data_IF_466826113237
#
_entry.id   IF_466826113237
#
_cell.length_a   1.000
_cell.length_b   1.000
_cell.length_c   1.000
_cell.angle_alpha   90.00
_cell.angle_beta   90.00
_cell.angle_gamma   90.00
#
_symmetry.space_group_name_H-M   'P 1'
#
loop_
_entity.id
_entity.type
_entity.pdbx_description
1 polymer ?
#
# COMPACT_ATOMS: atom_id res chain seq x y z
N UNK A 1 -4.94 -11.04 19.84
CA UNK A 1 -4.29 -9.70 19.66
C UNK A 1 -4.28 -9.26 21.08
N UNK A 2 -3.27 -9.12 21.36
CA UNK A 2 -2.98 -8.37 22.47
C UNK A 2 -2.71 -6.35 22.60
N UNK A 3 -3.43 -5.92 21.65
CA UNK A 3 -2.70 -4.50 21.41
C UNK A 3 -3.07 -3.52 22.51
N UNK A 4 -4.16 -3.48 23.15
CA UNK A 4 -4.73 -2.65 24.12
C UNK A 4 -3.41 -3.00 25.32
N UNK A 5 -3.10 -3.77 25.65
CA UNK A 5 -2.08 -4.27 26.35
C UNK A 5 -0.77 -3.32 26.01
N UNK A 6 -0.56 -3.66 24.38
CA UNK A 6 0.89 -2.92 24.36
C UNK A 6 0.80 -1.29 24.57
N UNK A 7 -0.08 -1.40 23.92
CA UNK A 7 -0.46 0.81 23.79
C UNK A 7 -0.60 1.07 25.30
N UNK A 8 -1.13 0.90 26.03
CA UNK A 8 -1.06 1.34 27.49
C UNK A 8 0.38 1.09 27.98
N UNK A 9 1.23 -0.39 27.87
CA UNK A 9 2.27 -0.24 28.70
C UNK A 9 3.11 0.83 27.88
N UNK A 10 2.57 1.34 26.61
CA UNK A 10 3.18 2.73 26.13
C UNK A 10 3.10 3.88 26.57
N UNK A 11 2.17 3.94 27.67
CA UNK A 11 1.91 5.41 28.16
C UNK A 11 0.92 5.61 27.00
N UNK A 12 -0.23 4.84 26.67
CA UNK A 12 -1.26 5.28 25.70
C UNK A 12 -2.79 5.42 25.97
N UNK A 13 -3.73 6.21 26.05
CA UNK A 13 -4.86 6.38 27.07
C UNK A 13 -5.87 5.14 26.86
N UNK A 14 -5.91 4.67 28.02
CA UNK A 14 -7.30 3.52 28.04
C UNK A 14 -8.47 2.87 27.14
N UNK A 15 -8.78 4.36 26.63
CA UNK A 15 -10.00 4.76 25.82
C UNK A 15 -9.28 4.64 24.38
N UNK A 16 -8.47 5.28 23.94
CA UNK A 16 -7.59 5.07 22.67
C UNK A 16 -7.16 3.67 22.19
N UNK A 17 -6.25 2.81 23.01
CA UNK A 17 -5.77 1.80 23.04
C UNK A 17 -7.34 1.06 22.74
N UNK A 18 -8.73 1.21 23.35
CA UNK A 18 -9.46 0.12 23.32
C UNK A 18 -9.59 0.07 21.65
N UNK A 19 -9.86 1.84 21.53
CA UNK A 19 -10.53 1.94 19.90
C UNK A 19 -9.78 1.51 19.11
N UNK A 20 -8.35 1.87 19.02
CA UNK A 20 -7.26 1.15 18.34
C UNK A 20 -7.51 -0.21 18.58
N UNK A 21 -7.25 -1.07 19.06
CA UNK A 21 -7.73 -2.83 19.23
C UNK A 21 -8.78 -3.05 18.77
N UNK A 22 -10.31 -2.11 18.90
CA UNK A 22 -11.31 -2.35 18.06
C UNK A 22 -11.78 -2.28 16.63
N UNK A 23 -10.50 -0.90 16.30
CA UNK A 23 -10.36 -0.85 14.51
C UNK A 23 -9.14 -1.53 14.01
N UNK A 24 -8.19 -2.42 14.44
CA UNK A 24 -7.22 -3.61 14.38
C UNK A 24 -8.11 -4.72 13.79
N UNK A 25 -8.95 -5.06 15.02
CA UNK A 25 -10.04 -6.52 15.24
C UNK A 25 -10.56 -6.07 13.80
N UNK A 26 -11.41 -5.44 13.14
CA UNK A 26 -12.63 -5.22 12.54
C UNK A 26 -11.22 -4.87 11.35
N UNK A 27 -10.28 -4.86 10.95
CA UNK A 27 -9.36 -4.21 9.85
C UNK A 27 -8.54 -6.16 9.67
N UNK A 28 -8.62 -6.83 10.11
CA UNK A 28 -8.00 -8.49 10.15
C UNK A 28 -8.25 -8.92 8.86
N UNK A 29 -9.37 -8.75 8.48
CA UNK A 29 -10.26 -9.28 7.07
C UNK A 29 -9.40 -8.64 5.74
N UNK A 30 -8.84 -7.33 5.94
CA UNK A 30 -8.00 -6.92 5.12
C UNK A 30 -7.20 -7.24 4.51
N UNK A 31 -6.18 -7.95 5.38
CA UNK A 31 -5.09 -8.49 5.19
C UNK A 31 -5.30 -9.90 4.00
N UNK A 32 -6.73 -10.42 3.97
CA UNK A 32 -6.94 -10.93 3.16
C UNK A 32 -7.00 -10.82 2.05
N UNK A 33 -7.71 -9.67 1.80
CA UNK A 33 -8.45 -9.06 0.25
C UNK A 33 -6.59 -8.31 -0.09
N UNK A 34 -5.53 -8.22 0.79
CA UNK A 34 -4.47 -7.49 0.09
C UNK A 34 -3.58 -9.09 -0.40
N UNK A 35 -3.66 -9.68 0.62
CA UNK A 35 -2.71 -10.74 -0.10
C UNK A 35 -3.54 -11.73 -1.09
N UNK A 36 -4.65 -11.10 -1.90
CA UNK A 36 -5.40 -11.71 -3.00
C UNK A 36 -5.17 -10.35 -4.23
N UNK A 37 -4.98 -9.08 -4.19
CA UNK A 37 -4.92 -8.17 -4.66
C UNK A 37 -3.46 -7.35 -5.47
N UNK A 38 -2.20 -8.15 -3.89
CA UNK A 38 -1.50 -7.51 -4.57
C UNK A 38 -0.73 -7.80 -5.80
N UNK A 39 -1.03 -9.91 -5.56
CA UNK A 39 -0.76 -10.88 -6.58
C UNK A 39 -1.07 -10.28 -7.85
N UNK A 40 -2.72 -10.17 -7.55
CA UNK A 40 -3.72 -9.71 -9.26
C UNK A 40 -3.05 -8.42 -9.64
N UNK A 41 -3.11 -7.58 -9.17
CA UNK A 41 -2.20 -6.04 -9.83
C UNK A 41 -0.91 -6.65 -10.54
N UNK A 42 0.21 -7.57 -9.80
CA UNK A 42 1.40 -7.74 -10.44
C UNK A 42 0.99 -8.73 -11.44
N UNK A 43 0.05 -9.40 -11.77
CA UNK A 43 0.07 -10.35 -12.84
C UNK A 43 -0.79 -9.50 -13.89
N UNK A 44 -1.22 -8.84 -13.27
CA UNK A 44 -1.79 -7.60 -14.64
C UNK A 44 -0.95 -6.67 -15.44
N UNK A 45 0.05 -6.27 -14.17
CA UNK A 45 0.98 -5.49 -14.48
C UNK A 45 2.09 -6.04 -15.30
N UNK A 46 2.36 -7.56 -15.17
CA UNK A 46 3.45 -8.34 -15.98
C UNK A 46 3.02 -8.25 -17.52
N UNK A 47 1.60 -8.47 -17.97
CA UNK A 47 0.86 -8.34 -19.53
C UNK A 47 1.01 -7.12 -19.91
N UNK A 48 1.28 -5.68 -19.38
CA UNK A 48 1.39 -4.88 -19.28
C UNK A 48 -0.29 -4.17 -19.33
N UNK A 49 -1.11 -4.78 -18.87
CA UNK A 49 -2.44 -4.59 -18.62
C UNK A 49 -2.29 -3.86 -17.39
N UNK A 50 -2.81 -2.33 -18.08
CA UNK A 50 -2.71 -1.31 -16.28
C UNK A 50 -4.36 -1.01 -16.45
N UNK A 51 -4.96 -0.48 -17.34
CA UNK A 51 -5.97 0.36 -17.77
C UNK A 51 -7.38 -0.46 -16.54
N UNK A 52 -7.28 -1.53 -16.91
CA UNK A 52 -8.31 -1.97 -15.83
C UNK A 52 -8.32 -2.07 -14.13
N UNK A 53 -6.77 -2.58 -14.02
CA UNK A 53 -7.00 -2.02 -13.08
C UNK A 53 -7.11 -0.48 -12.04
N UNK A 54 -6.99 0.45 -13.15
CA UNK A 54 -7.09 2.22 -12.92
C UNK A 54 -9.11 2.07 -12.20
N UNK A 55 -10.27 1.62 -13.66
CA UNK A 55 -10.73 1.31 -14.39
C UNK A 55 -11.62 0.94 -12.49
N UNK A 56 -11.28 -0.36 -12.43
CA UNK A 56 -11.52 -1.37 -10.99
C UNK A 56 -11.18 0.08 -10.01
N UNK A 57 -9.95 0.17 -9.57
CA UNK A 57 -9.59 1.12 -8.45
C UNK A 57 -10.94 1.84 -8.38
N UNK A 58 -10.80 2.86 -9.44
CA UNK A 58 -12.22 3.81 -9.62
C UNK A 58 -13.33 3.29 -9.27
N UNK A 59 -14.04 2.36 -9.77
CA UNK A 59 -15.37 1.87 -9.39
C UNK A 59 -15.18 1.56 -8.00
N UNK A 60 -14.13 0.90 -7.34
CA UNK A 60 -14.45 0.75 -6.05
C UNK A 60 -13.97 1.94 -4.43
N UNK A 61 -13.44 3.24 -5.68
CA UNK A 61 -13.39 4.39 -4.46
C UNK A 61 -15.19 4.75 -4.54
N UNK A 62 -15.77 4.64 -5.91
CA UNK A 62 -17.02 5.30 -6.28
C UNK A 62 -18.24 4.75 -5.23
N UNK A 63 -17.80 3.13 -5.38
CA UNK A 63 -18.83 2.54 -4.17
C UNK A 63 -18.12 2.50 -2.71
N UNK A 64 -16.85 3.06 -2.67
CA UNK A 64 -16.30 3.54 -1.32
C UNK A 64 -17.42 4.39 -0.38
N UNK A 65 -17.51 5.83 -1.00
CA UNK A 65 -18.80 6.50 -0.73
C UNK A 65 -20.09 5.99 0.21
N UNK A 66 -20.68 4.95 -0.48
CA UNK A 66 -21.89 5.12 -0.19
C UNK A 66 -21.82 3.69 1.02
N UNK A 67 -20.99 3.04 0.76
CA UNK A 67 -20.90 2.07 1.44
C UNK A 67 -19.98 2.23 3.10
N UNK A 68 -19.53 3.61 3.09
CA UNK A 68 -18.76 3.85 4.33
C UNK A 68 -20.05 4.89 5.23
N UNK A 69 -20.81 6.13 4.20
CA UNK A 69 -22.21 6.49 4.66
C UNK A 69 -23.05 5.09 5.19
N UNK A 70 -23.55 4.39 4.35
CA UNK A 70 -24.51 3.36 4.93
C UNK A 70 -23.58 2.81 6.53
N UNK A 71 -22.01 1.94 6.59
CA UNK A 71 -21.36 1.53 7.68
C UNK A 71 -21.09 2.92 8.95
N UNK A 72 -21.08 3.61 8.91
CA UNK A 72 -20.33 5.03 9.46
C UNK A 72 -21.98 5.70 9.80
N UNK A 73 -22.64 6.01 9.21
CA UNK A 73 -23.67 6.98 9.58
C UNK A 73 -24.55 6.16 9.74
N UNK A 74 -25.30 5.21 8.72
CA UNK A 74 -26.80 4.71 8.72
C UNK A 74 -26.74 3.84 9.88
N UNK A 75 -25.87 2.73 9.72
CA UNK A 75 -25.66 1.70 10.63
C UNK A 75 -24.82 2.15 12.13
N UNK A 76 -24.35 3.31 12.40
CA UNK A 76 -23.43 3.75 13.54
C UNK A 76 -22.80 3.22 13.86
N UNK A 77 -21.93 2.50 13.31
CA UNK A 77 -21.13 1.22 13.54
C UNK A 77 -19.52 2.52 13.98
N UNK A 78 -19.05 3.56 14.30
CA UNK A 78 -18.40 4.65 14.56
C UNK A 78 -16.97 3.84 13.72
N UNK A 79 -16.05 3.74 14.60
CA UNK A 79 -14.42 3.12 14.32
C UNK A 79 -14.51 1.99 13.46
N UNK A 80 -15.51 0.94 14.04
CA UNK A 80 -15.34 -0.24 13.26
C UNK A 80 -16.11 -0.60 12.45
N UNK A 81 -17.23 0.85 11.63
CA UNK A 81 -17.66 1.41 10.32
C UNK A 81 -16.67 1.26 9.16
N UNK A 82 -15.93 2.22 9.88
CA UNK A 82 -14.65 2.91 9.33
C UNK A 82 -13.54 1.62 8.48
N UNK A 83 -13.59 1.18 9.63
CA UNK A 83 -12.09 -0.35 9.25
C UNK A 83 -13.34 -1.22 8.07
N UNK A 84 -14.26 -1.69 8.77
CA UNK A 84 -15.08 -2.68 7.41
C UNK A 84 -15.04 -2.12 6.39
N UNK A 85 -15.15 -0.40 6.00
CA UNK A 85 -15.93 -0.03 4.90
C UNK A 85 -14.74 -0.27 4.00
N UNK A 86 -12.79 0.08 4.32
CA UNK A 86 -11.91 -0.01 4.14
C UNK A 86 -11.69 -1.65 3.78
N UNK A 87 -12.08 -2.73 4.64
CA UNK A 87 -12.34 -4.08 4.14
C UNK A 87 -13.40 -4.40 2.71
N UNK A 88 -14.27 -3.29 3.07
CA UNK A 88 -15.31 -3.82 1.86
C UNK A 88 -14.63 -3.13 0.28
N UNK A 89 -14.10 -2.41 0.41
CA UNK A 89 -13.63 -1.36 -1.07
C UNK A 89 -11.97 -2.00 -1.32
N UNK A 90 -11.71 -2.77 -0.40
CA UNK A 90 -10.65 -3.92 -1.13
C UNK A 90 -11.55 -5.41 -1.90
N UNK A 91 -12.01 -5.81 -1.12
CA UNK A 91 -13.08 -6.87 -1.47
C UNK A 91 -13.69 -6.55 -2.96
N UNK A 92 -14.42 -5.06 -3.08
CA UNK A 92 -14.79 -5.13 -4.23
C UNK A 92 -13.56 -4.67 -5.25
N UNK A 93 -12.75 -4.70 -5.28
CA UNK A 93 -11.28 -4.42 -6.02
C UNK A 93 -10.78 -5.45 -6.25
N UNK A 94 -10.72 -6.63 -5.59
CA UNK A 94 -10.00 -7.78 -5.71
C UNK A 94 -11.37 -8.45 -6.75
N UNK A 95 -12.46 -8.52 -6.13
CA UNK A 95 -14.03 -9.30 -7.09
C UNK A 95 -13.97 -8.43 -8.36
N UNK A 96 -13.76 -7.08 -8.90
CA UNK A 96 -14.22 -6.59 -10.04
C UNK A 96 -12.84 -7.16 -10.87
N UNK A 97 -11.67 -7.44 -10.13
CA UNK A 97 -10.37 -7.81 -10.84
C UNK A 97 -10.68 -9.07 -11.08
N UNK A 98 -11.04 -10.03 -10.56
CA UNK A 98 -11.37 -11.08 -11.04
C UNK A 98 -12.52 -11.52 -11.91
N UNK A 99 -13.51 -10.39 -11.98
CA UNK A 99 -14.58 -10.50 -13.01
C UNK A 99 -13.82 -10.46 -14.24
N UNK A 100 -13.00 -9.06 -14.29
CA UNK A 100 -12.54 -8.69 -15.67
C UNK A 100 -11.46 -9.70 -16.15
N UNK A 101 -10.28 -10.59 -15.50
CA UNK A 101 -9.62 -11.55 -15.72
C UNK A 101 -10.35 -12.74 -16.17
N UNK A 102 -11.48 -12.82 -15.46
CA UNK A 102 -12.70 -14.21 -16.08
C UNK A 102 -13.35 -13.84 -17.49
N UNK A 103 -13.87 -12.75 -17.48
CA UNK A 103 -14.87 -12.05 -18.44
C UNK A 103 -13.86 -11.95 -19.56
N UNK A 104 -12.61 -11.36 -19.64
CA UNK A 104 -12.14 -11.19 -21.05
C UNK A 104 -10.74 -12.26 -21.10
N UNK A 105 -10.99 -12.98 -20.43
CA UNK A 105 -10.09 -14.38 -20.56
C UNK A 105 -8.44 -14.22 -20.73
N UNK A 106 -8.23 -12.84 -19.88
CA UNK A 106 -6.72 -12.75 -19.54
C UNK A 106 -5.83 -13.90 -19.20
N UNK A 107 -6.26 -14.41 -18.31
CA UNK A 107 -6.17 -16.04 -17.95
C UNK A 107 -5.69 -16.82 -18.69
N UNK A 108 -6.33 -17.25 -19.89
CA UNK A 108 -6.13 -18.12 -20.93
C UNK A 108 -5.14 -18.67 -21.35
N UNK A 109 -4.24 -17.76 -22.02
CA UNK A 109 -2.79 -18.11 -22.31
C UNK A 109 -1.78 -18.28 -21.49
N UNK A 110 -1.81 -17.87 -19.86
CA UNK A 110 -0.64 -17.93 -18.95
C UNK A 110 -1.06 -18.82 -17.66
N UNK A 111 -2.80 -19.84 -17.70
CA UNK A 111 -3.19 -20.02 -16.61
C UNK A 111 -3.36 -21.57 -17.06
N UNK A 112 -2.41 -22.54 -16.91
CA UNK A 112 -2.84 -24.03 -17.06
C UNK A 112 -3.84 -24.43 -16.21
N UNK A 113 -4.54 -24.05 -15.04
CA UNK A 113 -5.25 -24.84 -13.96
C UNK A 113 -4.25 -25.00 -12.50
N UNK A 114 -4.95 -24.96 -11.47
CA UNK A 114 -4.66 -25.84 -10.61
C UNK A 114 -3.62 -26.82 -10.08
N UNK A 115 -2.75 -26.41 -10.25
CA UNK A 115 -1.92 -27.78 -10.28
C UNK A 115 -0.17 -27.75 -9.12
N UNK A 116 -0.22 -28.85 -8.29
CA UNK A 116 1.07 -29.18 -7.59
C UNK A 116 2.69 -28.52 -8.28
N UNK A 117 2.44 -28.38 -8.96
CA UNK A 117 3.53 -28.14 -10.11
C UNK A 117 3.55 -26.31 -9.70
N UNK A 118 2.75 -25.71 -9.00
CA UNK A 118 2.72 -24.33 -8.83
C UNK A 118 3.14 -23.98 -7.04
N UNK A 119 3.90 -24.68 -6.69
CA UNK A 119 5.04 -25.69 -5.39
C UNK A 119 6.23 -25.39 -5.79
N UNK A 120 6.46 -25.87 -6.83
CA UNK A 120 7.89 -26.33 -7.32
C UNK A 120 9.24 -24.91 -6.97
N UNK A 121 9.02 -24.35 -7.71
CA UNK A 121 9.53 -22.97 -7.64
C UNK A 121 9.39 -21.86 -6.22
N UNK A 122 8.70 -22.35 -4.96
CA UNK A 122 8.82 -21.42 -3.68
C UNK A 122 9.87 -21.38 -2.86
N UNK A 123 10.77 -22.62 -3.37
CA UNK A 123 12.20 -22.22 -2.54
C UNK A 123 13.09 -20.90 -3.30
N UNK A 124 12.79 -20.43 -4.44
CA UNK A 124 13.71 -19.55 -4.90
C UNK A 124 12.48 -18.65 -4.59
N UNK A 125 11.51 -18.15 -5.13
CA UNK A 125 10.45 -17.69 -4.55
C UNK A 125 10.66 -16.71 -3.39
N UNK A 126 10.63 -17.52 -2.09
CA UNK A 126 10.63 -17.17 -1.16
C UNK A 126 12.56 -17.02 -0.67
N UNK A 127 13.34 -17.23 -0.94
CA UNK A 127 14.35 -16.26 -1.67
C UNK A 127 14.60 -15.41 -1.24
N UNK A 128 13.82 -14.97 -2.13
CA UNK A 128 13.89 -13.49 -2.85
C UNK A 128 12.89 -12.62 -2.17
N UNK A 129 11.98 -13.26 -1.41
CA UNK A 129 11.02 -13.00 -0.95
C UNK A 129 10.95 -12.17 0.65
N UNK A 130 11.54 -12.92 0.84
CA UNK A 130 11.78 -12.90 2.74
C UNK A 130 12.91 -11.58 2.79
N UNK A 131 13.81 -11.12 2.09
CA UNK A 131 14.95 -10.15 2.41
C UNK A 131 13.99 -8.64 2.02
N UNK A 132 13.33 -9.07 0.79
CA UNK A 132 12.29 -7.81 0.52
C UNK A 132 11.55 -7.65 1.58
N UNK A 133 11.07 -8.40 1.93
CA UNK A 133 9.93 -8.38 2.80
C UNK A 133 10.55 -7.45 4.14
N UNK A 134 11.79 -8.43 4.40
CA UNK A 134 12.27 -8.04 6.03
C UNK A 134 12.47 -6.26 5.39
N UNK A 135 13.36 -6.17 4.28
CA UNK A 135 13.89 -4.71 3.76
C UNK A 135 12.40 -3.51 4.19
N UNK A 136 11.49 -3.80 3.36
CA UNK A 136 10.43 -2.86 3.50
C UNK A 136 9.74 -2.86 4.80
N UNK A 137 9.39 -4.13 5.25
CA UNK A 137 8.96 -3.87 6.61
C UNK A 137 10.31 -2.96 7.32
N UNK A 138 11.20 -3.47 7.85
CA UNK A 138 12.14 -1.95 8.33
C UNK A 138 12.19 -0.93 8.23
N UNK A 139 11.74 -0.69 6.78
CA UNK A 139 11.46 1.00 6.65
C UNK A 139 10.29 1.86 6.43
N UNK A 140 9.07 0.95 6.55
CA UNK A 140 8.20 1.29 7.85
C UNK A 140 7.69 1.06 9.11
N UNK A 141 8.66 0.33 9.94
CA UNK A 141 8.55 -0.20 11.38
C UNK A 141 9.54 1.07 11.85
N UNK A 142 10.23 1.46 10.95
CA UNK A 142 10.73 2.76 11.58
C UNK A 142 10.08 3.64 11.95
N UNK A 143 9.38 4.45 10.63
CA UNK A 143 8.75 5.38 11.17
C UNK A 143 7.93 5.20 12.49
N UNK A 144 7.02 4.04 12.77
CA UNK A 144 6.20 3.89 14.01
C UNK A 144 7.09 3.70 14.82
N UNK A 145 8.40 3.05 14.85
CA UNK A 145 9.06 3.28 16.56
C UNK A 145 9.35 4.99 16.50
N UNK A 146 9.52 5.80 15.33
CA UNK A 146 9.69 7.22 15.80
C UNK A 146 8.48 7.97 16.38
N UNK A 147 7.14 7.23 15.78
CA UNK A 147 5.87 7.75 16.81
C UNK A 147 5.92 7.69 18.16
N UNK A 148 6.15 5.82 18.06
CA UNK A 148 5.92 5.83 19.58
C UNK A 148 7.23 6.55 20.34
N UNK A 149 8.49 7.02 20.13
CA UNK A 149 9.44 7.70 20.88
C UNK A 149 8.92 8.98 20.76
N UNK A 150 8.42 9.61 19.86
CA UNK A 150 7.67 11.56 19.75
C UNK A 150 6.84 10.80 20.99
N UNK A 151 5.87 9.92 21.73
CA UNK A 151 5.14 10.02 22.38
C UNK A 151 5.81 9.92 23.81
N UNK A 152 7.09 10.08 24.30
CA UNK A 152 7.38 9.72 25.28
C UNK A 152 8.55 11.18 25.83
N UNK A 153 8.47 12.32 24.43
CA UNK A 153 8.83 13.44 24.39
C UNK A 153 8.45 14.34 25.62
N UNK A 154 8.68 15.62 26.28
CA UNK A 154 8.50 16.55 27.17
C UNK A 154 7.15 17.07 26.61
N UNK A 155 6.67 16.99 25.42
CA UNK A 155 5.82 17.57 24.50
C UNK A 155 5.18 16.51 23.74
N UNK A 156 4.54 15.46 23.66
CA UNK A 156 4.50 14.03 23.20
C UNK A 156 3.17 14.91 22.22
N UNK A 157 2.26 15.32 22.40
CA UNK A 157 1.45 16.01 21.30
C UNK A 157 1.87 16.15 20.57
N UNK A 158 2.73 17.55 20.44
CA UNK A 158 3.14 18.21 19.25
C UNK A 158 4.53 17.24 18.13
N UNK A 159 5.09 16.70 18.97
CA UNK A 159 5.75 15.90 18.20
C UNK A 159 5.31 14.84 17.27
N UNK A 160 4.21 13.77 18.42
CA UNK A 160 3.68 12.84 17.43
C UNK A 160 2.50 13.48 16.50
N UNK A 161 2.24 14.82 16.44
CA UNK A 161 1.16 15.90 15.66
C UNK A 161 2.24 15.91 14.07
N UNK A 162 3.30 16.09 14.25
CA UNK A 162 4.37 16.76 13.41
C UNK A 162 4.72 15.50 12.52
N UNK A 163 4.99 14.42 13.67
CA UNK A 163 5.31 13.10 12.94
C UNK A 163 4.52 12.45 11.95
N UNK A 164 3.17 12.69 12.35
CA UNK A 164 1.91 11.98 11.78
C UNK A 164 2.06 13.17 10.27
N UNK A 165 2.33 14.58 10.61
CA UNK A 165 2.39 15.38 9.21
C UNK A 165 3.56 15.05 8.14
N UNK A 166 4.46 14.48 8.98
CA UNK A 166 5.49 14.05 8.24
C UNK A 166 5.33 13.26 7.46
N UNK A 167 5.08 11.69 8.03
CA UNK A 167 4.06 10.60 7.13
C UNK A 167 3.20 10.69 6.50
N UNK A 168 2.52 11.31 6.37
CA UNK A 168 1.88 11.40 5.56
C UNK A 168 1.94 12.52 4.18
N UNK A 169 3.17 13.01 4.51
CA UNK A 169 3.92 13.96 3.21
C UNK A 169 4.96 12.96 2.29
N UNK A 170 5.71 12.41 3.36
CA UNK A 170 6.25 11.47 3.12
C UNK A 170 5.86 10.46 2.38
N UNK A 171 4.76 10.19 2.46
CA UNK A 171 3.76 8.89 1.38
C UNK A 171 3.58 9.46 0.29
N UNK A 172 2.76 10.86 0.93
CA UNK A 172 2.25 11.60 -0.88
C UNK A 172 3.48 11.49 -2.19
N UNK A 173 5.06 11.85 -1.55
CA UNK A 173 5.67 12.13 -1.91
C UNK A 173 5.81 10.43 -2.45
N UNK A 174 6.30 9.38 -2.07
CA UNK A 174 6.81 8.33 -2.21
C UNK A 174 5.78 7.38 -3.55
N UNK A 175 4.93 8.24 -3.39
CA UNK A 175 3.93 7.54 -4.49
C UNK A 175 4.38 7.56 -6.16
N UNK A 176 5.29 8.78 -6.44
CA UNK A 176 5.60 8.77 -7.74
C UNK A 176 6.88 8.14 -7.76
N UNK A 177 7.92 8.01 -6.95
CA UNK A 177 8.83 6.95 -7.34
C UNK A 177 8.01 5.56 -7.15
N UNK A 178 7.82 5.28 -6.24
CA UNK A 178 7.18 3.94 -6.02
C UNK A 178 6.69 3.82 -7.33
N UNK A 179 5.33 4.09 -7.74
CA UNK A 179 4.94 3.50 -9.13
C UNK A 179 6.09 3.63 -10.41
N UNK A 180 7.24 4.16 -10.59
CA UNK A 180 8.33 4.58 -11.51
C UNK A 180 8.81 2.83 -11.15
N UNK A 181 9.57 2.67 -9.68
CA UNK A 181 9.95 1.70 -9.47
C UNK A 181 9.33 0.29 -9.82
N UNK A 182 7.94 0.41 -9.78
CA UNK A 182 6.73 -1.04 -10.14
C UNK A 182 6.96 -0.82 -11.49
N UNK A 183 7.22 0.08 -12.45
CA UNK A 183 6.87 0.39 -14.01
C UNK A 183 8.09 -0.03 -14.17
N UNK A 184 9.48 -0.18 -13.61
CA UNK A 184 10.65 -0.25 -14.23
C UNK A 184 11.35 -1.55 -14.11
N UNK A 185 10.87 -2.20 -12.72
CA UNK A 185 10.72 -3.20 -12.13
C UNK A 185 10.10 -4.01 -13.09
N UNK A 186 8.75 -4.31 -13.48
CA UNK A 186 8.02 -5.28 -14.35
C UNK A 186 8.70 -4.75 -16.18
N UNK A 187 9.51 -3.90 -16.14
CA UNK A 187 9.66 -3.55 -17.39
C UNK A 187 10.86 -4.38 -17.89
N UNK A 188 12.21 -4.45 -16.93
CA UNK A 188 13.20 -4.80 -16.69
C UNK A 188 13.21 -6.46 -16.93
N UNK A 189 12.23 -7.40 -16.05
CA UNK A 189 11.77 -8.18 -15.67
C UNK A 189 11.40 -9.09 -16.98
N UNK A 190 10.69 -8.25 -17.80
CA UNK A 190 9.99 -8.80 -18.96
C UNK A 190 11.47 -8.88 -20.23
N UNK A 191 12.01 -7.78 -20.59
CA UNK A 191 12.90 -7.79 -21.48
C UNK A 191 14.40 -9.10 -20.73
N UNK A 192 14.48 -8.98 -19.44
CA UNK A 192 15.32 -10.39 -19.16
C UNK A 192 14.88 -11.76 -19.63
N UNK A 193 13.54 -11.84 -19.36
CA UNK A 193 12.82 -12.66 -19.52
C UNK A 193 12.67 -13.16 -20.82
N UNK A 194 12.55 -12.19 -21.54
CA UNK A 194 12.74 -11.98 -23.35
C UNK A 194 14.24 -12.50 -23.69
N UNK A 195 14.89 -12.51 -22.95
CA UNK A 195 16.65 -12.59 -23.08
C UNK A 195 16.87 -11.49 -24.49
N UNK A 196 16.84 -10.56 -23.90
CA UNK A 196 16.85 -9.01 -24.40
C UNK A 196 17.35 -7.98 -23.71
N UNK A 197 18.56 -8.87 -22.99
CA UNK A 197 19.82 -7.89 -21.75
C UNK A 197 19.55 -6.13 -22.54
N UNK A 198 20.01 -6.06 -23.33
CA UNK A 198 20.46 -4.90 -24.12
C UNK A 198 19.32 -3.75 -23.54
N UNK A 199 18.31 -4.33 -24.20
CA UNK A 199 16.77 -3.64 -23.31
C UNK A 199 16.33 -3.78 -22.08
N UNK A 200 16.55 -4.66 -21.22
CA UNK A 200 16.27 -4.71 -19.86
C UNK A 200 17.20 -3.66 -19.11
N UNK A 201 18.99 -3.35 -19.97
CA UNK A 201 20.20 -2.16 -19.01
C UNK A 201 20.00 -0.73 -19.95
N UNK A 202 18.71 -0.88 -21.04
CA UNK A 202 18.32 0.72 -21.43
C UNK A 202 16.99 0.65 -20.82
N UNK A 203 15.87 -0.11 -20.21
CA UNK A 203 14.89 0.46 -19.21
C UNK A 203 15.39 1.03 -17.42
N UNK A 204 16.30 -0.33 -17.39
CA UNK A 204 16.97 -0.01 -15.99
C UNK A 204 18.00 1.75 -16.01
N UNK A 205 18.47 2.03 -17.49
CA UNK A 205 19.03 3.25 -17.32
C UNK A 205 17.69 4.66 -17.27
N UNK A 206 17.29 4.53 -18.24
CA UNK A 206 15.61 5.52 -18.16
C UNK A 206 15.02 5.01 -17.02
N UNK A 207 14.53 4.24 -15.76
CA UNK A 207 14.24 4.31 -14.93
C UNK A 207 15.46 5.20 -13.59
N UNK A 208 16.34 5.16 -13.61
CA UNK A 208 17.42 5.76 -12.94
C UNK A 208 17.55 7.16 -13.26
N UNK A 209 17.27 7.73 -14.21
CA UNK A 209 17.69 8.83 -15.11
C UNK A 209 16.02 9.61 -14.49
N UNK A 210 14.85 9.04 -15.10
CA UNK A 210 13.39 9.27 -14.11
C UNK A 210 13.45 9.41 -12.70
N UNK A 211 14.11 8.02 -12.17
CA UNK A 211 14.10 8.35 -10.70
C UNK A 211 14.99 9.95 -10.17
N UNK A 212 15.88 10.33 -10.56
CA UNK A 212 16.61 11.51 -10.33
C UNK A 212 15.73 12.57 -10.53
N UNK A 213 14.99 12.66 -11.67
CA UNK A 213 14.59 13.75 -12.14
C UNK A 213 12.85 13.89 -11.06
N UNK A 214 12.49 12.83 -10.75
CA UNK A 214 11.36 12.96 -9.86
C UNK A 214 11.88 13.47 -8.34
N UNK A 215 12.73 12.98 -7.81
CA UNK A 215 14.00 13.56 -6.86
C UNK A 215 13.76 14.58 -6.87
N UNK A 216 14.91 15.46 -7.85
CA UNK A 216 14.89 16.62 -7.68
C UNK A 216 13.31 17.92 -7.49
N UNK A 217 12.12 17.23 -8.27
CA UNK A 217 11.14 17.58 -8.29
C UNK A 217 10.19 17.50 -6.94
N UNK A 218 10.65 16.41 -6.36
CA UNK A 218 10.04 16.19 -5.19
C UNK A 218 10.74 16.63 -3.79
N UNK A 219 11.85 17.10 -3.99
CA UNK A 219 12.68 18.52 -3.11
C UNK A 219 12.19 19.89 -3.47
N UNK A 220 12.23 19.64 -4.27
CA UNK A 220 11.62 21.21 -4.91
C UNK A 220 10.01 21.52 -4.34
N UNK A 221 9.33 20.52 -4.45
CA UNK A 221 7.77 20.62 -4.18
C UNK A 221 7.79 20.40 -2.58
N UNK A 222 8.33 19.24 -1.69
CA UNK A 222 8.72 19.53 -0.67
C UNK A 222 8.93 21.53 0.09
N UNK A 223 10.17 21.84 -0.40
CA UNK A 223 10.66 23.20 -0.50
C UNK A 223 9.60 24.19 -0.60
N UNK A 224 8.58 24.12 -1.43
CA UNK A 224 7.63 24.84 -2.07
C UNK A 224 6.68 24.97 -0.96
N UNK A 225 6.55 24.05 -0.64
CA UNK A 225 5.36 23.68 -0.11
C UNK A 225 5.37 24.03 1.52
N UNK A 226 6.21 23.48 1.83
CA UNK A 226 6.36 23.39 3.33
C UNK A 226 6.06 24.56 4.71
N UNK A 227 6.12 26.01 4.01
CA UNK A 227 5.73 27.30 4.25
C UNK A 227 4.22 27.17 4.42
N UNK A 228 3.33 26.53 3.31
CA UNK A 228 1.99 26.64 3.49
C UNK A 228 1.47 25.00 4.20
N UNK A 229 2.29 23.90 3.84
CA UNK A 229 2.05 22.84 4.79
C UNK A 229 1.37 22.99 6.28
N UNK A 230 2.13 23.48 6.78
CA UNK A 230 2.52 24.04 8.33
C UNK A 230 0.57 24.87 8.79
N UNK A 231 0.83 25.56 7.67
CA UNK A 231 -0.74 26.28 7.83
C UNK A 231 -1.96 25.45 7.97
N UNK A 232 -1.94 24.46 7.03
CA UNK A 232 -3.49 23.10 6.84
C UNK A 232 -3.44 22.25 7.68
N UNK A 233 -2.81 22.38 8.84
CA UNK A 233 -2.53 21.51 10.04
C UNK A 233 -2.98 22.42 11.36
N UNK A 234 -3.05 23.93 10.96
CA UNK A 234 -3.05 24.31 12.64
C UNK A 234 -4.22 25.25 12.37
N UNK A 235 -4.83 24.66 10.99
CA UNK A 235 -6.59 25.54 10.66
C UNK A 235 -7.31 24.74 11.71
#
# INVERSE_FOLDING_TARGET
>A
MNMRRILILCGQDETIAKEAQLYLIYSVPDLLAQSLLHPLRIYLRTQSITLPLTCCAMLSILLHLPINYLLVSHLRLGTRGIALSGVWTNFNLVGSLIIYILYFGVHKKTWGGFSMQCFKEWKSLLNLAIPSCISVCLEWWWYEIMILLCGLLLNPRAAVASMGILIQTTALIYIFPSCLSFSVSTRVANELGANQPKKAKLAAFVGLYCGFMLGFSALFFAVMVGNVWATMFYG
#
